data_IF_481419648070
#
_entry.id   IF_481419648070
#
_cell.length_a   1.000
_cell.length_b   1.000
_cell.length_c   1.000
_cell.angle_alpha   90.00
_cell.angle_beta   90.00
_cell.angle_gamma   90.00
#
_symmetry.space_group_name_H-M   'P 1'
#
loop_
_entity.id
_entity.type
_entity.pdbx_description
1 polymer ?
#
# COMPACT_ATOMS: atom_id res chain seq x y z
N UNK A 1 40.03 24.82 48.02
CA UNK A 1 40.50 24.25 47.05
C UNK A 1 39.74 23.22 46.63
N UNK A 2 39.53 22.59 45.65
CA UNK A 2 39.37 21.46 44.21
C UNK A 2 37.97 20.60 45.22
N UNK A 3 36.72 20.27 45.11
CA UNK A 3 36.49 19.90 43.96
C UNK A 3 36.79 18.77 43.10
N UNK A 4 35.93 17.71 43.03
CA UNK A 4 36.01 16.75 41.85
C UNK A 4 34.89 15.77 42.60
N UNK A 5 33.08 16.15 41.71
CA UNK A 5 32.51 15.16 41.45
C UNK A 5 32.48 13.99 40.55
N UNK A 6 32.51 12.96 40.07
CA UNK A 6 32.49 11.90 39.45
C UNK A 6 30.75 11.82 38.84
N UNK A 7 30.62 12.71 37.87
CA UNK A 7 29.82 12.11 36.89
C UNK A 7 29.96 10.83 36.03
N UNK A 8 28.76 9.99 36.67
CA UNK A 8 28.98 8.61 36.13
C UNK A 8 27.76 8.62 35.18
N UNK A 9 28.38 9.06 33.92
CA UNK A 9 27.31 8.95 32.82
C UNK A 9 26.49 7.65 32.75
N UNK A 10 25.42 7.37 33.00
CA UNK A 10 24.68 5.70 32.57
C UNK A 10 24.25 6.05 31.41
N UNK A 11 25.18 5.43 30.42
CA UNK A 11 24.76 5.25 28.66
C UNK A 11 23.55 4.37 28.67
N UNK A 12 22.40 4.82 28.27
CA UNK A 12 21.19 4.11 27.90
C UNK A 12 21.61 2.75 26.77
N UNK A 13 21.24 1.75 27.42
CA UNK A 13 21.55 0.66 26.44
C UNK A 13 21.31 1.08 24.81
N UNK A 14 21.65 0.88 24.00
CA UNK A 14 21.62 0.61 22.63
C UNK A 14 20.97 -0.11 22.12
N UNK A 15 19.60 -0.09 22.07
CA UNK A 15 18.78 -1.33 21.45
C UNK A 15 19.55 -1.60 20.23
N UNK A 16 20.09 -3.13 20.00
CA UNK A 16 20.65 -3.73 18.87
C UNK A 16 20.00 -3.26 17.66
N UNK A 17 21.03 -2.60 16.17
CA UNK A 17 20.02 -2.61 15.25
C UNK A 17 19.20 -4.00 15.02
N UNK A 18 18.14 -3.75 14.10
CA UNK A 18 16.76 -4.46 13.89
C UNK A 18 18.17 -5.97 12.62
N UNK A 19 17.74 -6.62 13.49
CA UNK A 19 18.61 -7.86 12.11
C UNK A 19 17.82 -7.81 11.35
N UNK A 20 18.83 -7.53 9.82
CA UNK A 20 18.12 -7.18 8.42
C UNK A 20 17.70 -8.98 8.38
N UNK A 21 16.32 -9.21 8.07
CA UNK A 21 16.01 -10.34 8.01
C UNK A 21 16.08 -10.29 6.50
N UNK A 22 16.33 -11.30 5.92
CA UNK A 22 16.69 -11.44 4.48
C UNK A 22 14.95 -12.10 3.67
N UNK A 23 14.72 -11.55 2.21
CA UNK A 23 13.93 -11.49 1.08
C UNK A 23 13.66 -12.68 1.56
N UNK A 24 12.16 -13.52 1.88
CA UNK A 24 11.62 -14.73 1.73
C UNK A 24 10.80 -15.03 0.66
N UNK A 25 10.80 -15.91 -0.34
CA UNK A 25 10.35 -16.02 -1.66
C UNK A 25 8.91 -16.42 -0.73
N UNK A 26 7.66 -15.85 -1.40
CA UNK A 26 6.78 -16.69 -0.92
C UNK A 26 5.41 -17.02 -2.49
N UNK A 27 4.52 -18.22 -2.23
CA UNK A 27 3.32 -18.34 -3.25
C UNK A 27 2.67 -17.18 -3.26
N UNK A 28 2.60 -16.61 -4.72
CA UNK A 28 1.22 -15.97 -4.72
C UNK A 28 0.28 -16.34 -4.23
N UNK A 29 -0.09 -17.27 -4.00
CA UNK A 29 -1.87 -17.66 -3.68
C UNK A 29 -1.90 -17.17 -2.19
N UNK A 30 -0.87 -17.26 -1.19
CA UNK A 30 -0.42 -16.64 0.39
C UNK A 30 -0.69 -15.47 -0.13
N UNK A 31 -0.10 -14.46 -0.72
CA UNK A 31 -0.08 -13.12 -0.98
C UNK A 31 -1.58 -13.02 -1.41
N UNK A 32 -2.05 -13.39 -2.59
CA UNK A 32 -3.42 -12.93 -2.84
C UNK A 32 -4.26 -13.36 -1.79
N UNK A 33 -4.27 -14.61 -0.93
CA UNK A 33 -5.60 -14.68 0.49
C UNK A 33 -5.18 -14.14 1.24
N UNK A 34 -4.24 -13.46 1.23
CA UNK A 34 -3.61 -12.56 3.06
C UNK A 34 -4.20 -11.26 2.70
N UNK A 35 -3.98 -10.92 1.11
CA UNK A 35 -4.68 -9.31 1.04
C UNK A 35 -6.06 -9.41 0.66
N UNK A 36 -6.58 -10.41 0.21
CA UNK A 36 -8.09 -10.52 0.31
C UNK A 36 -9.04 -10.32 1.68
N UNK A 37 -8.05 -11.28 2.55
CA UNK A 37 -8.84 -11.46 3.88
C UNK A 37 -8.03 -10.24 4.71
N UNK A 38 -7.75 -9.41 4.37
CA UNK A 38 -7.39 -8.12 4.65
C UNK A 38 -8.25 -7.58 4.47
N UNK A 39 -8.79 -7.22 3.02
CA UNK A 39 -9.94 -6.55 2.39
C UNK A 39 -11.02 -6.97 3.19
N UNK A 40 -11.71 -7.86 3.68
CA UNK A 40 -13.00 -8.49 4.11
C UNK A 40 -12.80 -8.15 5.48
N UNK A 41 -11.54 -7.84 6.37
CA UNK A 41 -11.65 -7.35 7.40
C UNK A 41 -12.09 -5.79 7.33
N UNK A 42 -11.64 -5.13 6.63
CA UNK A 42 -11.67 -3.71 6.11
C UNK A 42 -13.25 -3.01 5.59
N UNK A 43 -13.34 -3.84 4.76
CA UNK A 43 -14.93 -3.50 4.02
C UNK A 43 -15.61 -4.81 4.01
N UNK A 44 -16.24 -5.51 4.67
CA UNK A 44 -16.85 -6.80 4.60
C UNK A 44 -18.24 -6.70 3.29
N UNK A 45 -18.66 -5.24 3.57
CA UNK A 45 -19.70 -5.01 2.40
C UNK A 45 -19.15 -4.91 0.87
N UNK A 46 -17.81 -4.94 0.95
CA UNK A 46 -17.49 -5.01 -0.77
C UNK A 46 -17.50 -6.68 -1.09
N UNK A 47 -17.00 -7.63 0.28
CA UNK A 47 -16.75 -8.92 -0.48
C UNK A 47 -17.68 -9.40 0.03
N UNK A 48 -18.46 -10.38 -0.25
CA UNK A 48 -19.32 -11.65 0.09
C UNK A 48 -18.20 -12.69 1.22
N UNK A 49 -18.02 -12.86 1.86
CA UNK A 49 -16.97 -13.33 2.96
C UNK A 49 -17.25 -14.99 3.09
N UNK A 50 -18.73 -15.33 1.88
CA UNK A 50 -18.68 -16.60 2.28
C UNK A 50 -18.47 -17.54 1.17
N UNK A 51 -18.01 -16.53 0.06
CA UNK A 51 -17.30 -16.73 -1.03
C UNK A 51 -15.56 -16.93 -1.00
N UNK A 52 -15.27 -16.94 0.20
CA UNK A 52 -13.61 -16.77 -0.07
C UNK A 52 -13.19 -18.63 -0.60
N UNK A 53 -12.96 -19.04 -1.58
CA UNK A 53 -12.34 -19.57 -2.61
C UNK A 53 -11.14 -20.45 -2.48
N UNK A 54 -11.20 -21.58 -2.45
CA UNK A 54 -9.48 -21.90 -2.75
C UNK A 54 -8.60 -22.08 -3.69
N UNK A 55 -9.29 -21.61 -4.69
CA UNK A 55 -8.77 -21.47 -6.15
C UNK A 55 -8.21 -19.84 -6.11
N UNK A 56 -6.41 -20.04 -6.52
CA UNK A 56 -6.30 -18.65 -6.88
C UNK A 56 -6.69 -17.70 -7.77
N UNK A 57 -7.38 -18.20 -9.05
CA UNK A 57 -8.20 -17.54 -9.69
C UNK A 57 -9.37 -16.87 -9.55
N UNK A 58 -10.08 -17.25 -8.36
CA UNK A 58 -11.01 -16.84 -7.85
C UNK A 58 -10.56 -16.03 -6.79
N UNK A 59 -9.78 -16.43 -6.34
CA UNK A 59 -9.51 -15.07 -5.27
C UNK A 59 -8.84 -13.88 -6.12
N UNK A 60 -8.25 -13.96 -7.30
CA UNK A 60 -7.83 -12.54 -7.47
C UNK A 60 -8.79 -12.00 -8.91
N UNK A 61 -9.59 -13.43 -9.11
CA UNK A 61 -10.89 -12.33 -9.74
C UNK A 61 -11.61 -11.29 -8.43
N UNK A 62 -12.07 -12.45 -7.05
CA UNK A 62 -12.20 -10.92 -6.24
C UNK A 62 -11.83 -10.01 -5.60
N UNK A 63 -10.56 -9.65 -5.51
CA UNK A 63 -9.45 -8.84 -5.79
C UNK A 63 -9.79 -7.82 -6.71
N UNK A 64 -9.59 -8.17 -7.95
CA UNK A 64 -9.92 -7.49 -8.85
C UNK A 64 -11.31 -6.46 -9.08
N UNK A 65 -12.25 -7.43 -8.73
CA UNK A 65 -13.70 -6.40 -8.47
C UNK A 65 -13.46 -5.77 -7.10
N UNK A 66 -13.03 -5.77 -6.14
CA UNK A 66 -12.61 -4.90 -5.03
C UNK A 66 -11.60 -4.01 -5.34
N UNK A 67 -10.99 -3.99 -5.58
CA UNK A 67 -9.80 -3.10 -6.20
C UNK A 67 -8.93 -3.22 -7.75
N UNK A 68 -9.86 -3.11 -8.51
CA UNK A 68 -9.49 -3.11 -9.92
C UNK A 68 -7.82 -2.17 -10.29
N UNK A 69 -7.87 -1.06 -9.88
CA UNK A 69 -6.74 -0.37 -10.04
C UNK A 69 -5.56 -1.16 -9.35
N UNK A 70 -5.42 -1.37 -8.19
CA UNK A 70 -4.21 -2.16 -7.19
C UNK A 70 -3.87 -3.34 -7.35
N UNK A 71 -5.12 -4.18 -8.05
CA UNK A 71 -4.72 -5.73 -8.13
C UNK A 71 -4.14 -5.99 -9.35
N UNK A 72 -4.68 -4.93 -10.75
CA UNK A 72 -4.83 -5.20 -11.91
C UNK A 72 -3.13 -5.62 -12.56
N UNK A 73 -2.32 -5.04 -11.79
CA UNK A 73 -0.89 -5.55 -12.66
C UNK A 73 -0.28 -6.88 -12.13
N UNK A 74 -1.57 -7.62 -11.19
CA UNK A 74 -1.07 -9.47 -10.70
C UNK A 74 -1.60 -9.93 -11.97
N UNK A 75 -2.50 -9.90 -12.89
CA UNK A 75 -2.66 -9.83 -14.23
C UNK A 75 -2.18 -9.89 -15.47
N UNK A 76 -1.39 -8.30 -15.56
CA UNK A 76 -1.04 -7.54 -16.21
C UNK A 76 0.86 -8.17 -16.65
N UNK A 77 1.30 -7.89 -15.27
CA UNK A 77 2.86 -8.42 -15.69
C UNK A 77 3.22 -9.83 -15.08
N UNK A 78 2.84 -10.56 -15.34
CA UNK A 78 3.13 -11.79 -14.93
C UNK A 78 4.82 -12.32 -15.97
N UNK A 79 5.65 -13.34 -15.88
CA UNK A 79 5.54 -13.51 -14.39
C UNK A 79 6.05 -12.84 -13.26
N UNK A 80 4.80 -12.66 -11.84
CA UNK A 80 5.50 -12.05 -10.62
C UNK A 80 5.95 -13.41 -9.51
N UNK A 81 7.32 -13.06 -8.98
CA UNK A 81 7.98 -13.42 -8.08
C UNK A 81 7.51 -12.24 -6.85
N UNK A 82 6.93 -13.37 -5.93
CA UNK A 82 7.12 -12.63 -4.46
C UNK A 82 7.44 -12.64 -3.62
N UNK A 83 8.38 -12.06 -2.64
CA UNK A 83 8.48 -11.90 -1.35
C UNK A 83 7.97 -11.48 0.10
N UNK A 84 8.20 -12.19 0.55
CA UNK A 84 8.11 -11.23 2.26
C UNK A 84 9.37 -10.60 2.79
N UNK A 85 9.40 -9.49 3.12
CA UNK A 85 10.28 -8.83 3.74
C UNK A 85 9.64 -7.49 4.87
N UNK A 86 10.72 -6.72 5.43
CA UNK A 86 10.28 -5.89 6.37
C UNK A 86 11.10 -4.82 5.84
N UNK A 87 10.29 -3.70 5.27
CA UNK A 87 10.67 -2.31 4.68
C UNK A 87 11.64 -1.95 5.80
N UNK A 88 12.97 -1.49 5.28
CA UNK A 88 13.58 -0.82 6.19
C UNK A 88 13.63 0.65 5.91
N UNK A 89 14.23 1.21 6.35
CA UNK A 89 14.45 2.85 6.23
C UNK A 89 14.66 3.51 5.24
N UNK A 90 16.08 2.85 4.30
CA UNK A 90 16.37 3.34 2.89
C UNK A 90 15.61 2.68 1.45
N UNK A 91 14.70 1.36 2.31
CA UNK A 91 13.70 1.29 0.94
C UNK A 91 12.15 2.01 1.13
N UNK A 92 11.70 2.62 2.79
CA UNK A 92 10.70 2.83 2.99
C UNK A 92 10.39 4.42 2.63
N UNK A 93 11.89 5.29 2.78
CA UNK A 93 11.61 6.49 2.09
C UNK A 93 11.66 6.69 0.53
N UNK A 94 12.11 6.09 -0.03
CA UNK A 94 12.23 6.29 -1.59
C UNK A 94 11.20 5.09 -2.24
N UNK A 95 10.20 4.70 -1.47
CA UNK A 95 8.67 4.30 -1.82
C UNK A 95 7.66 5.69 -2.13
N UNK A 96 6.71 4.64 -3.56
CA UNK A 96 6.46 5.81 -4.27
C UNK A 96 4.83 5.44 -3.98
N UNK A 97 3.79 6.37 -4.08
CA UNK A 97 2.32 6.09 -4.27
C UNK A 97 2.06 5.19 -5.20
N UNK A 98 0.95 4.67 -4.63
CA UNK A 98 0.08 3.41 -6.35
C UNK A 98 0.83 4.35 -7.43
N UNK A 99 1.09 3.23 -8.42
CA UNK A 99 1.03 3.35 -9.87
C UNK A 99 -0.08 2.90 -10.19
N UNK A 100 -1.14 3.98 -10.83
CA UNK A 100 -2.59 3.24 -11.31
C UNK A 100 -2.91 4.75 -12.06
N UNK A 101 -4.07 5.09 -12.83
CA UNK A 101 -4.55 5.76 -13.77
C UNK A 101 -4.70 7.57 -13.12
N UNK A 102 -4.69 7.95 -14.11
CA UNK A 102 -3.73 9.86 -13.78
C UNK A 102 -5.13 10.35 -12.53
N UNK A 103 -6.65 9.47 -12.79
CA UNK A 103 -7.32 9.73 -11.58
C UNK A 103 -7.08 9.32 -9.92
N UNK A 104 -6.03 8.67 -9.71
CA UNK A 104 -5.32 8.19 -8.58
C UNK A 104 -4.46 8.95 -8.13
N UNK A 105 -5.02 10.42 -7.39
CA UNK A 105 -4.39 11.59 -7.33
C UNK A 105 -2.92 11.70 -6.22
N UNK A 106 -3.13 10.25 -5.62
CA UNK A 106 -1.56 10.52 -4.58
C UNK A 106 -0.15 10.66 -5.38
N UNK A 107 -0.31 11.03 -6.28
CA UNK A 107 0.63 11.13 -6.89
C UNK A 107 0.98 12.88 -6.82
N UNK A 108 -0.25 13.42 -7.03
CA UNK A 108 -0.21 14.80 -7.07
C UNK A 108 0.10 15.82 -6.00
N UNK A 109 -0.50 14.64 -4.84
CA UNK A 109 -0.18 15.05 -3.59
C UNK A 109 1.31 15.54 -3.27
N UNK A 110 1.90 14.01 -3.38
CA UNK A 110 3.96 14.34 -3.20
C UNK A 110 4.20 15.45 -3.67
N UNK A 111 5.31 16.17 -3.17
CA UNK A 111 6.08 17.03 -3.34
C UNK A 111 6.94 16.63 -4.03
N UNK A 112 7.45 15.60 -4.17
CA UNK A 112 8.63 14.69 -5.06
C UNK A 112 8.91 13.18 -5.80
N UNK A 113 7.41 13.12 -5.83
CA UNK A 113 6.71 11.95 -6.03
C UNK A 113 6.76 10.58 -5.11
N UNK A 114 7.35 10.45 -3.88
CA UNK A 114 7.70 9.55 -2.82
C UNK A 114 6.23 10.06 -1.68
N UNK A 115 6.25 8.75 -0.93
CA UNK A 115 4.85 8.98 -0.30
C UNK A 115 5.66 9.68 1.02
N UNK A 116 7.01 10.26 1.50
CA UNK A 116 7.45 10.88 2.32
C UNK A 116 6.96 12.27 1.97
N UNK A 117 7.46 12.70 0.61
CA UNK A 117 7.05 14.07 0.19
C UNK A 117 5.35 14.27 0.17
N UNK A 118 4.41 13.53 0.23
CA UNK A 118 3.21 13.11 0.53
C UNK A 118 2.97 13.92 2.30
N UNK A 119 3.56 13.23 2.90
CA UNK A 119 3.54 13.43 4.69
C UNK A 119 4.27 14.95 4.91
N UNK A 120 5.70 14.92 4.56
CA UNK A 120 5.87 16.32 4.35
C UNK A 120 5.04 17.74 4.12
N UNK A 121 4.36 17.34 3.19
CA UNK A 121 3.17 18.30 2.75
C UNK A 121 2.26 18.45 3.69
N UNK A 122 1.61 16.85 3.96
CA UNK A 122 0.59 16.88 5.18
C UNK A 122 1.18 17.77 6.77
N UNK A 123 2.61 17.70 6.90
CA UNK A 123 3.20 18.48 7.92
C UNK A 123 2.90 19.99 7.74
N UNK A 124 3.31 20.61 6.35
CA UNK A 124 3.32 21.72 6.12
C UNK A 124 1.91 22.55 5.62
N UNK A 125 1.54 21.84 5.13
CA UNK A 125 -0.33 22.47 4.93
C UNK A 125 -1.01 21.91 5.53
N UNK A 126 -0.95 21.14 6.15
CA UNK A 126 -2.03 20.09 6.84
C UNK A 126 -2.53 18.65 5.67
N UNK A 127 -3.94 18.09 6.49
CA UNK A 127 -4.85 17.66 5.37
C UNK A 127 -5.35 17.59 4.34
N UNK A 128 -5.60 19.00 4.46
CA UNK A 128 -6.17 19.56 3.19
C UNK A 128 -5.98 18.99 2.11
N UNK A 129 -4.95 19.17 1.35
CA UNK A 129 -4.49 18.68 0.14
C UNK A 129 -4.84 17.38 -0.19
N UNK A 130 -4.80 16.08 0.64
CA UNK A 130 -5.35 14.78 0.52
C UNK A 130 -6.77 14.68 0.94
N UNK A 131 -7.82 15.35 1.23
CA UNK A 131 -8.87 15.59 1.35
C UNK A 131 -9.42 16.69 0.01
N UNK A 132 -8.87 17.05 -0.58
CA UNK A 132 -9.06 17.67 -1.84
C UNK A 132 -9.06 16.89 -3.65
N UNK A 133 -8.03 16.04 -2.92
CA UNK A 133 -7.30 14.54 -3.70
C UNK A 133 -8.59 13.54 -3.84
N UNK A 134 -9.35 13.48 -2.51
CA UNK A 134 -10.37 12.71 -2.40
C UNK A 134 -9.71 11.53 -1.55
N UNK A 135 -8.49 12.09 -1.16
CA UNK A 135 -7.79 10.72 -0.12
C UNK A 135 -7.99 11.01 1.47
N UNK A 136 -9.11 9.62 1.77
CA UNK A 136 -9.25 9.85 3.28
C UNK A 136 -8.13 9.59 4.46
N UNK A 137 -8.02 11.62 5.09
CA UNK A 137 -7.49 12.03 5.83
C UNK A 137 -7.18 11.29 7.17
N UNK A 138 -8.90 10.72 7.03
CA UNK A 138 -9.33 10.57 8.49
C UNK A 138 -8.59 8.62 8.89
N UNK A 139 -8.45 8.49 7.91
CA UNK A 139 -7.77 7.04 7.65
C UNK A 139 -5.98 7.43 7.80
N UNK A 140 -5.76 8.07 7.32
CA UNK A 140 -4.39 8.47 7.55
C UNK A 140 -4.20 8.73 8.73
N UNK A 141 -4.58 9.39 10.12
CA UNK A 141 -4.89 10.19 11.15
C UNK A 141 -4.64 8.64 12.06
N UNK A 142 -5.73 8.03 11.74
CA UNK A 142 -6.14 7.05 12.44
C UNK A 142 -4.97 6.08 12.90
N UNK A 143 -4.40 5.46 11.27
CA UNK A 143 -3.52 4.66 11.46
C UNK A 143 -2.16 5.04 11.98
N UNK A 144 -1.92 6.34 11.88
CA UNK A 144 -0.90 7.21 12.64
C UNK A 144 -1.05 7.04 14.27
N UNK A 145 -1.61 7.31 14.94
CA UNK A 145 -2.02 6.78 15.97
C UNK A 145 -2.36 5.35 16.51
N UNK A 146 -2.59 4.37 15.70
CA UNK A 146 -2.59 3.18 15.87
C UNK A 146 -0.71 3.31 16.45
N UNK A 147 -0.12 3.67 15.41
CA UNK A 147 1.56 3.18 15.35
C UNK A 147 1.75 4.13 16.78
N UNK A 148 1.87 5.01 16.77
CA UNK A 148 2.01 5.65 18.43
C UNK A 148 1.70 4.79 19.48
N UNK A 149 0.56 4.04 19.11
CA UNK A 149 -0.20 3.17 20.26
C UNK A 149 1.13 1.95 20.47
N UNK A 150 1.85 1.87 19.22
CA UNK A 150 2.21 0.49 19.30
C UNK A 150 1.48 -0.55 18.09
N UNK A 151 0.60 0.10 17.64
CA UNK A 151 0.14 -1.13 16.91
C UNK A 151 0.75 -1.33 15.58
N UNK A 152 0.80 -2.89 15.53
CA UNK A 152 1.55 -3.40 13.87
C UNK A 152 0.68 -3.45 13.21
N UNK A 153 0.68 -3.08 11.99
CA UNK A 153 0.28 -2.94 10.69
C UNK A 153 0.06 -4.68 9.79
N UNK A 154 -0.34 -4.54 9.12
CA UNK A 154 -0.69 -5.46 8.49
C UNK A 154 0.73 -5.64 7.05
N UNK A 155 0.69 -6.54 6.15
CA UNK A 155 1.88 -6.08 5.54
C UNK A 155 1.45 -5.04 4.34
N UNK A 156 1.94 -4.29 3.64
CA UNK A 156 2.10 -3.75 2.32
C UNK A 156 2.01 -4.65 1.25
N UNK A 157 1.32 -4.21 0.16
CA UNK A 157 1.37 -5.10 -1.00
C UNK A 157 2.44 -3.77 -1.84
N UNK A 158 3.62 -3.98 -2.12
CA UNK A 158 4.95 -3.02 -2.85
C UNK A 158 5.08 -4.27 -4.35
N UNK A 159 4.76 -3.07 -5.04
CA UNK A 159 5.22 -3.21 -6.48
C UNK A 159 7.08 -3.11 -7.55
N UNK A 160 7.55 -3.45 -7.64
CA UNK A 160 8.74 -3.17 -8.45
C UNK A 160 9.05 -4.20 -9.82
N UNK A 161 9.98 -3.99 -10.48
CA UNK A 161 10.20 -4.34 -11.79
C UNK A 161 11.71 -4.69 -11.39
N UNK A 162 12.20 -6.03 -12.04
CA UNK A 162 13.52 -7.09 -11.39
C UNK A 162 14.47 -5.77 -11.72
N UNK A 163 15.41 -5.58 -10.74
CA UNK A 163 16.67 -4.41 -10.92
C UNK A 163 16.40 -3.22 -11.03
N UNK A 164 15.20 -2.93 -10.53
CA UNK A 164 14.85 -1.18 -10.94
C UNK A 164 14.00 -0.70 -9.61
N UNK A 165 14.72 0.54 -9.52
CA UNK A 165 13.75 1.25 -8.39
C UNK A 165 13.28 2.50 -9.51
N UNK A 166 11.57 3.41 -9.60
CA UNK A 166 11.43 2.86 -8.02
C UNK A 166 10.44 2.12 -7.30
N UNK A 167 10.16 1.57 -6.04
CA UNK A 167 9.32 0.76 -5.35
C UNK A 167 8.03 1.59 -5.36
N UNK A 168 7.08 0.86 -5.44
CA UNK A 168 5.22 1.74 -5.51
C UNK A 168 4.71 0.66 -4.62
N UNK A 169 4.07 1.22 -3.92
CA UNK A 169 2.66 0.63 -3.33
C UNK A 169 1.65 0.61 -3.78
N UNK A 170 0.70 -0.70 -3.88
CA UNK A 170 0.29 -1.23 -4.44
C UNK A 170 -0.91 -1.30 -3.91
N UNK A 171 -1.16 -1.36 -2.47
CA UNK A 171 -1.72 -1.44 -1.44
C UNK A 171 -1.40 -1.27 -0.04
N UNK A 172 -1.92 -0.66 0.48
CA UNK A 172 -1.94 0.51 2.09
C UNK A 172 -1.01 1.81 1.45
N UNK A 173 -1.37 2.43 0.87
CA UNK A 173 -1.06 3.82 1.28
C UNK A 173 -1.44 4.73 1.88
N UNK A 174 -2.75 4.85 2.97
CA UNK A 174 -3.00 5.33 3.90
C UNK A 174 -1.91 4.97 4.93
N UNK A 175 -1.46 3.38 5.24
CA UNK A 175 -0.56 3.00 6.42
C UNK A 175 0.47 3.47 5.98
N UNK A 176 1.36 3.41 4.71
CA UNK A 176 2.51 3.62 4.61
C UNK A 176 2.77 5.02 4.71
N UNK A 177 1.74 6.19 4.32
CA UNK A 177 1.75 7.43 4.53
C UNK A 177 1.81 8.31 6.13
N UNK A 178 1.02 7.09 6.72
CA UNK A 178 0.70 7.34 8.07
C UNK A 178 2.27 7.14 8.61
N UNK A 179 2.61 5.98 8.34
CA UNK A 179 4.21 5.94 9.16
C UNK A 179 5.03 7.02 8.39
N UNK A 180 5.03 7.02 7.37
CA UNK A 180 6.33 8.10 6.52
C UNK A 180 5.78 9.93 7.89
N UNK A 181 4.43 10.13 8.14
CA UNK A 181 3.94 10.84 8.94
C UNK A 181 4.33 11.19 10.17
N UNK A 182 4.60 9.74 10.85
CA UNK A 182 4.86 9.45 12.54
C UNK A 182 6.05 9.62 12.20
N UNK A 183 7.09 8.98 11.37
CA UNK A 183 8.30 9.21 11.05
C UNK A 183 8.75 10.58 11.29
N UNK A 184 8.35 11.46 10.46
CA UNK A 184 8.57 12.76 10.36
C UNK A 184 8.05 13.77 11.90
N UNK A 185 6.80 13.13 12.25
CA UNK A 185 6.74 14.00 13.77
C UNK A 185 7.62 13.33 14.69
N UNK A 186 8.18 12.00 14.91
CA UNK A 186 8.75 12.02 15.98
C UNK A 186 10.41 11.83 15.97
N UNK A 187 10.35 12.27 14.26
CA UNK A 187 11.98 11.24 14.00
C UNK A 187 12.68 9.68 14.24
N UNK A 188 11.25 9.45 14.50
CA UNK A 188 11.51 7.50 14.57
C UNK A 188 11.04 6.75 13.47
N UNK A 189 11.44 5.91 13.06
CA UNK A 189 10.73 4.69 11.91
C UNK A 189 10.89 3.69 12.61
N UNK A 190 9.85 2.66 12.99
CA UNK A 190 9.23 1.51 12.97
C UNK A 190 9.13 0.61 11.18
N UNK A 191 9.87 -0.64 11.62
CA UNK A 191 9.81 -1.05 10.17
C UNK A 191 8.58 -1.59 9.97
N UNK A 192 7.78 -1.18 8.84
CA UNK A 192 6.61 -2.13 8.05
C UNK A 192 7.06 -3.37 7.42
N UNK A 193 6.60 -4.54 7.42
CA UNK A 193 5.97 -5.72 6.60
C UNK A 193 5.90 -5.17 5.03
N UNK A 194 6.14 -5.90 4.48
CA UNK A 194 5.71 -5.86 3.06
C UNK A 194 5.70 -7.27 2.22
N UNK A 195 5.25 -7.46 1.22
CA UNK A 195 4.58 -8.66 0.02
C UNK A 195 5.25 -7.82 -1.25
N UNK A 196 6.33 -8.04 -1.36
CA UNK A 196 6.91 -7.13 -2.77
C UNK A 196 6.62 -8.10 -3.70
N UNK A 197 6.06 -7.62 -4.94
CA UNK A 197 6.12 -8.44 -6.24
C UNK A 197 7.14 -7.53 -7.48
N UNK A 198 7.99 -8.96 -7.21
CA UNK A 198 8.75 -8.41 -8.33
C UNK A 198 8.15 -8.66 -9.58
N UNK A 199 7.98 -8.02 -10.78
CA UNK A 199 7.56 -8.05 -12.07
C UNK A 199 8.59 -8.63 -12.99
N UNK A 200 8.52 -8.74 -14.69
CA UNK A 200 9.97 -8.71 -15.40
C UNK A 200 9.38 -7.12 -15.93
N UNK A 201 10.67 -6.86 -16.50
CA UNK A 201 11.13 -5.90 -17.25
C UNK A 201 10.22 -5.42 -18.28
N UNK A 202 9.42 -4.90 -19.10
CA UNK A 202 8.61 -4.87 -19.88
C UNK A 202 9.24 -4.85 -21.44
N UNK A 203 9.48 -6.37 -21.86
CA UNK A 203 10.00 -6.23 -23.46
C UNK A 203 8.48 -5.66 -24.17
N UNK A 204 8.25 -4.35 -24.45
CA UNK A 204 7.31 -3.64 -25.32
C UNK A 204 7.17 -4.30 -26.54
N UNK A 205 6.10 -5.59 -26.35
CA UNK A 205 5.00 -5.55 -27.45
C UNK A 205 3.84 -4.65 -27.53
N UNK A 206 3.45 -4.41 -28.19
CA UNK A 206 2.65 -2.92 -28.37
C UNK A 206 1.09 -3.14 -27.53
N UNK A 207 0.62 -2.38 -26.67
CA UNK A 207 -0.67 -2.02 -26.20
C UNK A 207 -1.56 -3.18 -26.65
N UNK A 208 -1.72 -4.39 -25.92
CA UNK A 208 -2.75 -5.20 -26.17
C UNK A 208 -4.18 -4.49 -25.90
N UNK A 209 -4.81 -3.83 -26.49
CA UNK A 209 -5.74 -3.41 -27.15
C UNK A 209 -7.23 -3.45 -26.41
N UNK A 210 -7.47 -4.59 -25.74
CA UNK A 210 -8.56 -5.50 -25.02
C UNK A 210 -8.42 -5.08 -23.07
N UNK A 211 -8.30 -3.39 -22.86
CA UNK A 211 -8.22 -3.56 -21.89
C UNK A 211 -9.62 -2.51 -22.87
N UNK A 212 -9.80 -1.77 -23.24
CA UNK A 212 -10.70 -0.96 -24.64
C UNK A 212 -12.47 -1.64 -24.40
N UNK A 213 -12.58 -2.67 -24.61
CA UNK A 213 -14.21 -3.85 -24.55
C UNK A 213 -14.70 -3.92 -22.98
N UNK A 214 -13.85 -4.40 -21.86
CA UNK A 214 -14.47 -5.10 -20.49
C UNK A 214 -14.89 -3.56 -19.79
N UNK A 215 -14.16 -2.42 -19.79
CA UNK A 215 -14.82 -1.14 -18.76
C UNK A 215 -15.96 -0.67 -19.02
N UNK A 216 -16.46 -0.84 -20.52
CA UNK A 216 -17.35 -0.51 -21.49
C UNK A 216 -18.61 -1.47 -21.05
N UNK A 217 -18.81 -2.60 -20.55
CA UNK A 217 -19.36 -3.16 -19.65
C UNK A 217 -19.99 -3.43 -18.43
N UNK A 218 -19.18 -2.76 -17.47
CA UNK A 218 -19.35 -1.50 -16.26
C UNK A 218 -20.15 -0.77 -16.07
N UNK A 219 -20.23 -0.26 -17.33
CA UNK A 219 -20.30 0.93 -17.31
C UNK A 219 -22.48 1.08 -17.42
N UNK A 220 -22.65 -0.04 -18.06
CA UNK A 220 -24.03 -0.59 -18.55
C UNK A 220 -24.89 -1.09 -18.18
N UNK A 221 -24.84 -1.50 -16.77
CA UNK A 221 -25.83 -2.20 -16.09
C UNK A 221 -26.36 -1.54 -14.87
N UNK A 222 -26.29 -0.16 -14.62
CA UNK A 222 -27.06 0.26 -13.72
C UNK A 222 -28.42 0.69 -13.78
N UNK A 223 -28.97 0.35 -15.45
CA UNK A 223 -30.29 0.92 -15.48
C UNK A 223 -30.84 -0.26 -15.77
N UNK A 224 -31.43 -0.91 -14.26
CA UNK A 224 -32.34 -2.14 -14.43
C UNK A 224 -33.78 -1.39 -13.22
N UNK A 225 -34.27 -0.15 -13.00
CA UNK A 225 -35.44 0.31 -12.13
C UNK A 225 -36.41 -0.62 -13.03
N UNK A 226 -37.37 -1.14 -12.21
CA UNK A 226 -38.56 -1.55 -12.51
C UNK A 226 -39.66 -0.11 -12.68
N UNK A 227 -40.59 -0.03 -13.33
CA UNK A 227 -41.59 1.11 -13.50
C UNK A 227 -42.67 0.03 -14.77
N UNK A 228 -43.44 -0.98 -14.05
CA UNK A 228 -44.14 -1.51 -15.23
C UNK A 228 -45.86 -0.47 -14.76
N UNK A 229 -46.15 -0.16 -16.37
CA UNK A 229 -47.83 0.14 -16.60
C UNK A 229 -47.85 -0.18 -18.14
N UNK A 230 -48.82 -0.80 -18.10
CA UNK A 230 -50.07 -0.73 -19.08
C UNK A 230 -51.74 -1.63 -18.65
N UNK A 231 -52.06 -1.38 -19.56
CA UNK A 231 -52.75 -0.41 -20.57
C UNK A 231 -53.75 0.48 -19.35
#
# INVERSE_FOLDING_TARGET
>A
MSRTDASSGTSSPQSPPPEHRPPVQVPEERVLRAWLAHEIEHDAAAIDSEMVSTNTAAVLDALLSAKPGAAAFVWREQPIRWYRLVLEWDQFVDLRPVDGPDDLLWRDVSTDGTLFGVAERVTEEGFGPLEDAGIDAGAIRTYRDDLAAGTQFDPLIVRTRRGATPWFVADGNHRATAAAFHAIETGRYDPLPAYVAVTANPILEPILVRIRGLFQRLAGRSIGHRGSRGP
#
